data_IF_413301134499
#
_entry.id   IF_413301134499
#
_cell.length_a   1.000
_cell.length_b   1.000
_cell.length_c   1.000
_cell.angle_alpha   90.00
_cell.angle_beta   90.00
_cell.angle_gamma   90.00
#
_symmetry.space_group_name_H-M   'P 1'
#
loop_
_entity.id
_entity.type
_entity.pdbx_description
1 polymer ?
#
# COMPACT_ATOMS: atom_id res chain seq x y z
N UNK A 1 0.64 -19.38 3.90
CA UNK A 1 0.83 -21.10 4.11
C UNK A 1 1.53 -20.79 5.30
N UNK A 2 1.23 -21.85 6.22
CA UNK A 2 2.20 -22.48 7.27
C UNK A 2 3.10 -23.25 7.75
N UNK A 3 3.87 -22.97 6.06
CA UNK A 3 5.29 -23.11 5.75
C UNK A 3 5.80 -22.65 4.43
N UNK A 4 6.96 -22.48 4.59
CA UNK A 4 7.56 -22.07 3.65
C UNK A 4 7.24 -22.16 2.16
N UNK A 5 6.89 -21.25 1.27
CA UNK A 5 6.91 -21.08 -0.12
C UNK A 5 7.85 -22.48 -1.02
N UNK A 6 7.40 -22.90 -2.14
CA UNK A 6 8.34 -23.38 -2.98
C UNK A 6 8.88 -22.69 -3.76
N UNK A 7 10.02 -22.46 -4.02
CA UNK A 7 10.87 -21.54 -4.71
C UNK A 7 10.49 -21.74 -6.44
N UNK A 8 9.92 -20.54 -7.13
CA UNK A 8 9.71 -20.56 -8.45
C UNK A 8 11.17 -20.84 -8.69
N UNK A 9 10.95 -21.45 -9.94
CA UNK A 9 12.29 -22.47 -10.45
C UNK A 9 11.85 -22.73 -12.07
N UNK A 10 12.57 -22.62 -12.89
CA UNK A 10 12.36 -23.10 -13.93
C UNK A 10 12.09 -24.85 -14.63
N UNK A 11 11.07 -25.07 -15.32
CA UNK A 11 10.75 -26.26 -15.16
C UNK A 11 11.74 -26.99 -16.59
N UNK A 12 12.60 -26.16 -17.09
CA UNK A 12 13.44 -26.07 -18.13
C UNK A 12 14.85 -25.88 -18.46
N UNK A 13 16.08 -26.33 -19.00
CA UNK A 13 17.10 -25.55 -18.91
C UNK A 13 16.86 -24.34 -19.39
N UNK A 14 16.10 -24.21 -20.56
CA UNK A 14 16.04 -22.64 -20.97
C UNK A 14 14.78 -22.34 -21.33
N UNK A 15 14.38 -21.77 -20.45
CA UNK A 15 12.78 -21.34 -20.48
C UNK A 15 12.77 -19.95 -21.41
N UNK A 16 11.88 -20.33 -22.26
CA UNK A 16 11.26 -19.00 -23.27
C UNK A 16 10.32 -18.15 -22.68
N UNK A 17 9.54 -18.65 -21.78
CA UNK A 17 8.30 -17.98 -21.35
C UNK A 17 8.41 -17.86 -19.86
N UNK A 18 7.76 -17.22 -19.28
CA UNK A 18 7.26 -17.19 -17.72
C UNK A 18 6.30 -18.10 -17.65
N UNK A 19 5.46 -18.95 -18.58
CA UNK A 19 4.66 -20.04 -18.55
C UNK A 19 5.56 -21.44 -17.92
N UNK A 20 6.93 -21.68 -17.89
CA UNK A 20 7.91 -22.67 -17.94
C UNK A 20 8.45 -22.17 -16.32
N UNK A 21 8.29 -21.32 -15.66
CA UNK A 21 7.81 -21.63 -13.79
C UNK A 21 6.99 -21.96 -13.03
N UNK A 22 7.16 -22.84 -12.70
CA UNK A 22 6.53 -23.51 -11.64
C UNK A 22 7.40 -23.27 -9.96
N UNK A 23 6.40 -22.44 -9.13
CA UNK A 23 6.79 -22.25 -7.50
C UNK A 23 5.78 -22.30 -7.01
N UNK A 24 5.88 -21.16 -5.41
CA UNK A 24 4.65 -20.93 -5.01
C UNK A 24 4.11 -21.75 -3.66
N UNK A 25 2.88 -22.54 -4.15
CA UNK A 25 1.92 -23.20 -3.20
C UNK A 25 3.05 -24.97 -3.45
N UNK A 26 3.09 -25.24 -2.41
CA UNK A 26 3.09 -27.04 -2.22
C UNK A 26 2.45 -27.88 -2.90
N UNK A 27 1.19 -27.75 -2.89
CA UNK A 27 0.76 -28.71 -4.31
C UNK A 27 -0.31 -27.61 -4.90
N UNK A 28 0.02 -27.92 -6.53
CA UNK A 28 -0.43 -27.10 -7.29
C UNK A 28 -1.79 -27.14 -7.70
N UNK A 29 -2.62 -25.85 -7.66
CA UNK A 29 -4.32 -25.85 -7.72
C UNK A 29 -4.37 -26.53 -8.98
N UNK A 30 -5.28 -27.77 -8.76
CA UNK A 30 -5.71 -28.63 -10.27
C UNK A 30 -7.25 -27.49 -10.45
N UNK A 31 -7.39 -27.58 -12.18
CA UNK A 31 -8.67 -26.94 -13.28
C UNK A 31 -8.73 -25.47 -13.69
N UNK A 32 -9.55 -24.73 -13.48
CA UNK A 32 -9.39 -23.71 -13.49
C UNK A 32 -8.87 -22.69 -12.93
N UNK A 33 -8.69 -22.92 -11.56
CA UNK A 33 -8.10 -22.42 -10.14
C UNK A 33 -6.46 -22.35 -10.97
N UNK A 34 -6.03 -23.24 -11.80
CA UNK A 34 -4.68 -22.96 -12.37
C UNK A 34 -4.35 -21.99 -12.52
N UNK A 35 -5.10 -20.92 -12.90
CA UNK A 35 -4.78 -20.52 -14.31
C UNK A 35 -4.46 -18.78 -13.14
N UNK A 36 -4.73 -19.02 -11.82
CA UNK A 36 -4.40 -18.16 -10.78
C UNK A 36 -3.63 -18.52 -10.05
N UNK A 37 -2.98 -19.32 -10.42
CA UNK A 37 -1.78 -19.76 -9.69
C UNK A 37 -0.41 -19.95 -10.44
N UNK A 38 -0.55 -19.56 -11.62
CA UNK A 38 1.03 -19.44 -12.08
C UNK A 38 1.87 -18.25 -11.62
N UNK A 39 2.74 -18.12 -12.11
CA UNK A 39 3.60 -16.67 -12.03
C UNK A 39 3.03 -15.63 -12.63
N UNK A 40 2.85 -16.09 -14.23
CA UNK A 40 2.46 -14.70 -14.71
C UNK A 40 0.54 -15.02 -14.41
N UNK A 41 -0.40 -14.16 -13.72
CA UNK A 41 -1.60 -13.75 -13.51
C UNK A 41 -2.21 -13.04 -15.11
N UNK A 42 -2.96 -14.22 -15.77
CA UNK A 42 -3.44 -13.60 -17.01
C UNK A 42 -4.55 -14.78 -17.57
N UNK A 43 -5.61 -13.75 -17.16
CA UNK A 43 -7.11 -14.33 -18.05
C UNK A 43 -6.90 -14.91 -18.95
N UNK A 44 -6.37 -14.31 -20.22
CA UNK A 44 -6.01 -14.81 -21.49
C UNK A 44 -4.84 -15.11 -21.68
N UNK A 45 -4.27 -16.64 -21.66
CA UNK A 45 -3.02 -16.90 -22.07
C UNK A 45 -2.59 -17.17 -23.36
N UNK A 46 -3.81 -17.03 -24.43
CA UNK A 46 -3.24 -17.31 -25.72
C UNK A 46 -2.69 -15.97 -26.22
N UNK A 47 -3.09 -14.72 -25.16
CA UNK A 47 -2.97 -13.05 -25.51
C UNK A 47 -1.44 -12.78 -24.98
N UNK A 48 -1.03 -13.15 -23.47
CA UNK A 48 -0.09 -12.84 -23.12
C UNK A 48 1.10 -13.70 -22.96
N UNK A 49 1.83 -13.90 -23.82
CA UNK A 49 3.75 -14.18 -23.17
C UNK A 49 4.27 -13.11 -22.94
N UNK A 50 5.14 -13.31 -21.50
CA UNK A 50 6.05 -12.23 -21.58
C UNK A 50 7.39 -13.38 -22.48
N UNK A 51 7.88 -13.33 -22.91
CA UNK A 51 8.20 -14.18 -24.42
C UNK A 51 10.33 -13.77 -23.24
N UNK A 52 10.86 -14.21 -23.01
CA UNK A 52 12.21 -14.48 -22.92
C UNK A 52 13.27 -14.53 -23.39
N UNK A 53 13.81 -13.65 -24.20
CA UNK A 53 14.75 -13.59 -25.21
C UNK A 53 15.83 -14.72 -24.85
N UNK A 54 16.37 -15.33 -25.89
CA UNK A 54 17.87 -16.24 -25.30
C UNK A 54 18.58 -16.03 -24.60
N UNK A 55 19.10 -14.64 -24.88
CA UNK A 55 20.01 -13.78 -23.69
C UNK A 55 19.58 -13.09 -22.66
N UNK A 56 18.07 -13.22 -22.70
CA UNK A 56 17.74 -12.54 -21.37
C UNK A 56 17.75 -13.43 -20.30
N UNK A 57 18.63 -14.44 -19.93
CA UNK A 57 18.62 -15.59 -18.70
C UNK A 57 19.07 -14.48 -17.82
N UNK A 58 19.32 -13.31 -17.88
CA UNK A 58 19.51 -12.51 -16.85
C UNK A 58 18.14 -11.38 -16.03
N UNK A 59 16.97 -11.66 -16.86
CA UNK A 59 15.81 -11.22 -16.03
C UNK A 59 15.50 -11.91 -15.63
N UNK A 60 14.85 -13.14 -15.82
CA UNK A 60 14.72 -14.27 -15.17
C UNK A 60 15.64 -14.53 -13.96
N UNK A 61 17.13 -14.69 -13.93
CA UNK A 61 17.80 -14.39 -12.61
C UNK A 61 18.03 -13.21 -11.83
N UNK A 62 17.08 -12.16 -12.15
CA UNK A 62 16.60 -11.29 -11.66
C UNK A 62 15.77 -11.16 -10.75
N UNK A 63 14.44 -11.45 -11.81
CA UNK A 63 13.10 -11.88 -10.89
C UNK A 63 12.75 -12.86 -9.94
N UNK A 64 13.55 -13.91 -10.01
CA UNK A 64 13.09 -15.12 -9.54
C UNK A 64 13.90 -15.07 -8.59
N UNK A 65 15.06 -14.92 -7.78
CA UNK A 65 15.36 -14.10 -6.32
C UNK A 65 14.65 -12.93 -5.62
N UNK A 66 14.43 -12.21 -6.40
CA UNK A 66 13.98 -11.14 -5.70
C UNK A 66 11.81 -11.67 -5.37
N UNK A 67 11.42 -12.55 -6.14
CA UNK A 67 10.21 -13.26 -5.95
C UNK A 67 10.51 -14.04 -4.28
N UNK A 68 11.30 -14.81 -4.55
CA UNK A 68 11.50 -15.93 -3.98
C UNK A 68 11.64 -15.33 -2.59
N UNK A 69 12.63 -14.25 -2.08
CA UNK A 69 12.76 -13.29 -1.56
C UNK A 69 11.62 -13.02 -0.34
N UNK A 70 10.76 -12.53 -1.31
CA UNK A 70 9.44 -11.61 -0.77
C UNK A 70 8.59 -12.66 -0.73
N UNK A 71 8.19 -13.66 -1.10
CA UNK A 71 7.38 -15.06 -0.52
C UNK A 71 7.74 -15.51 0.74
N UNK A 72 9.23 -15.59 0.96
CA UNK A 72 10.20 -15.91 1.74
C UNK A 72 10.09 -15.75 3.23
N UNK A 73 9.08 -14.54 3.40
CA UNK A 73 8.77 -13.48 4.83
C UNK A 73 8.06 -14.05 5.31
N UNK A 74 8.40 -14.87 6.61
CA UNK A 74 7.27 -15.48 7.53
C UNK A 74 6.22 -14.19 8.11
N UNK A 75 5.34 -14.30 8.27
CA UNK A 75 4.04 -13.22 8.87
C UNK A 75 3.71 -14.03 10.20
N UNK A 76 3.42 -13.08 11.24
CA UNK A 76 2.38 -13.85 12.37
C UNK A 76 1.24 -12.63 12.44
N UNK A 77 0.28 -13.25 12.91
CA UNK A 77 -0.84 -11.96 13.76
C UNK A 77 -0.47 -11.26 14.54
N UNK A 78 -0.95 -10.10 14.57
CA UNK A 78 -0.58 -8.94 15.80
C UNK A 78 -1.20 -9.52 16.96
N UNK A 79 -0.39 -9.90 18.27
CA UNK A 79 -1.34 -11.05 18.80
C UNK A 79 -2.10 -9.59 19.85
N UNK A 80 -1.61 -8.87 20.10
CA UNK A 80 -1.72 -7.45 20.94
C UNK A 80 -3.50 -6.84 20.21
N UNK A 81 -2.84 -7.02 19.13
CA UNK A 81 -3.80 -6.12 17.88
C UNK A 81 -5.03 -7.20 17.90
N UNK A 82 -4.88 -8.48 18.01
CA UNK A 82 -5.68 -9.43 17.79
C UNK A 82 -6.75 -9.38 19.60
N UNK A 83 -5.69 -9.45 20.73
CA UNK A 83 -6.35 -9.59 21.97
C UNK A 83 -7.47 -8.76 22.23
N UNK A 84 -6.88 -7.53 21.53
CA UNK A 84 -7.76 -5.87 21.58
C UNK A 84 -8.71 -5.90 20.76
N UNK A 85 -8.97 -6.49 19.63
CA UNK A 85 -10.30 -7.06 18.76
C UNK A 85 -11.04 -7.90 19.70
N UNK A 86 -10.63 -8.74 20.02
CA UNK A 86 -11.28 -9.86 20.34
C UNK A 86 -11.58 -9.46 21.84
N UNK A 87 -11.14 -8.38 22.51
CA UNK A 87 -11.99 -8.46 23.61
C UNK A 87 -12.84 -7.39 23.38
N UNK A 88 -12.90 -6.65 22.40
CA UNK A 88 -14.18 -5.59 21.92
C UNK A 88 -14.96 -6.68 20.80
N UNK A 89 -14.93 -7.81 20.86
CA UNK A 89 -15.33 -8.36 19.83
C UNK A 89 -16.96 -8.36 19.82
N UNK A 90 -17.61 -8.39 20.30
CA UNK A 90 -19.22 -7.59 20.59
C UNK A 90 -19.29 -6.44 19.16
N UNK A 91 -18.29 -5.95 19.20
CA UNK A 91 -18.55 -4.27 18.31
C UNK A 91 -17.66 -5.30 17.13
N UNK A 92 -16.93 -6.29 16.63
CA UNK A 92 -15.68 -6.76 15.64
C UNK A 92 -15.79 -8.18 15.57
N UNK A 93 -16.07 -8.80 14.39
CA UNK A 93 -15.90 -10.28 14.37
C UNK A 93 -14.54 -11.55 13.94
N UNK A 94 -14.65 -12.18 14.21
CA UNK A 94 -13.69 -13.15 13.66
C UNK A 94 -11.74 -13.67 14.02
N UNK A 95 -11.37 -14.76 14.29
CA UNK A 95 -10.10 -15.46 14.24
C UNK A 95 -9.93 -17.01 13.67
N UNK A 96 -9.00 -17.58 13.21
CA UNK A 96 -8.36 -18.49 12.32
C UNK A 96 -7.02 -19.16 12.53
N UNK A 97 -5.56 -18.27 12.44
CA UNK A 97 -4.43 -17.83 12.58
C UNK A 97 -4.03 -17.99 13.66
N UNK A 98 -4.41 -17.26 14.53
CA UNK A 98 -3.62 -17.40 15.65
C UNK A 98 -2.88 -18.35 16.03
N UNK A 99 -1.32 -18.05 16.40
CA UNK A 99 -0.41 -18.68 17.11
C UNK A 99 0.54 -19.19 16.10
N UNK A 100 0.12 -19.09 14.53
CA UNK A 100 0.56 -19.31 13.75
C UNK A 100 1.54 -18.62 12.65
N UNK A 101 3.22 -18.97 12.22
CA UNK A 101 3.67 -18.41 10.84
C UNK A 101 3.12 -18.55 10.25
N UNK A 102 2.98 -18.16 9.23
CA UNK A 102 2.48 -17.87 8.00
C UNK A 102 3.30 -17.03 6.36
N UNK A 103 3.42 -17.70 5.54
CA UNK A 103 3.84 -17.47 4.23
C UNK A 103 2.91 -16.63 2.91
N UNK A 104 3.26 -15.68 2.80
CA UNK A 104 2.04 -15.17 1.86
C UNK A 104 2.57 -15.52 0.16
N UNK A 105 2.32 -16.22 -0.46
CA UNK A 105 2.96 -16.68 -2.12
C UNK A 105 2.87 -15.30 -2.73
N UNK A 106 3.91 -15.27 -3.44
CA UNK A 106 4.27 -14.09 -4.80
C UNK A 106 3.63 -14.49 -6.23
N UNK A 107 2.75 -13.24 -7.11
CA UNK A 107 2.66 -13.96 -7.83
C UNK A 107 2.88 -12.03 -8.60
N UNK A 108 2.82 -12.22 -10.60
CA UNK A 108 2.93 -11.30 -10.92
C UNK A 108 2.21 -11.02 -12.46
N UNK A 109 1.58 -9.94 -12.54
CA UNK A 109 1.14 -9.51 -13.95
C UNK A 109 1.63 -9.54 -14.80
N UNK A 110 1.30 -9.52 -16.18
CA UNK A 110 1.80 -8.56 -17.66
C UNK A 110 2.62 -7.65 -17.82
N UNK A 111 2.51 -6.67 -16.45
CA UNK A 111 3.30 -5.43 -16.29
C UNK A 111 4.06 -5.36 -14.94
N UNK A 112 4.86 -6.25 -14.92
CA UNK A 112 5.86 -6.84 -13.48
C UNK A 112 5.29 -6.60 -12.34
N UNK A 113 4.09 -6.00 -11.93
CA UNK A 113 3.19 -6.02 -10.62
C UNK A 113 2.99 -6.71 -9.70
N UNK A 114 3.83 -6.98 -8.46
CA UNK A 114 3.81 -8.12 -7.64
C UNK A 114 2.41 -8.50 -7.18
N UNK A 115 1.78 -9.28 -7.15
CA UNK A 115 0.69 -9.88 -5.73
C UNK A 115 0.46 -10.39 -4.83
N UNK A 116 -0.39 -11.11 -3.53
CA UNK A 116 -0.70 -11.68 -2.96
C UNK A 116 -1.94 -12.43 -3.44
N UNK A 117 -1.92 -13.63 -3.28
CA UNK A 117 -3.55 -14.26 -2.95
C UNK A 117 -3.60 -14.79 -1.23
N UNK A 118 -5.28 -14.92 -1.09
CA UNK A 118 -6.02 -14.47 -0.24
C UNK A 118 -6.66 -13.23 0.13
N UNK A 119 -7.07 -13.14 1.21
CA UNK A 119 -8.00 -12.46 1.95
C UNK A 119 -6.92 -11.69 3.33
N UNK A 120 -6.22 -12.42 3.67
CA UNK A 120 -5.43 -11.84 5.03
C UNK A 120 -3.81 -11.34 4.43
N UNK A 121 -3.28 -10.34 3.80
CA UNK A 121 -2.49 -10.14 3.41
C UNK A 121 -2.33 -8.45 2.78
N UNK A 122 -0.71 -7.76 3.17
CA UNK A 122 -0.82 -6.08 3.07
C UNK A 122 -1.40 -5.63 1.91
N UNK A 123 -1.16 -6.07 0.92
CA UNK A 123 -2.77 -5.15 0.10
C UNK A 123 -3.77 -4.97 0.53
N UNK A 124 -4.58 -6.03 1.64
CA UNK A 124 -5.55 -5.46 1.72
C UNK A 124 -6.12 -4.12 2.31
N UNK A 125 -7.36 -4.28 2.74
CA UNK A 125 -7.87 -3.01 3.83
C UNK A 125 -7.12 -3.02 4.96
N UNK A 126 -7.37 -1.70 5.35
CA UNK A 126 -7.03 -1.32 6.84
C UNK A 126 -6.92 -2.11 7.85
N UNK A 127 -8.15 -3.24 7.77
CA UNK A 127 -8.17 -4.21 9.41
C UNK A 127 -7.04 -5.53 8.92
N UNK A 128 -6.98 -5.78 7.37
CA UNK A 128 -6.29 -7.17 7.11
C UNK A 128 -4.71 -6.82 7.61
N UNK A 129 -4.48 -5.54 7.14
CA UNK A 129 -2.60 -4.67 7.54
C UNK A 129 -2.90 -4.56 8.58
N UNK A 130 -3.44 -4.59 9.71
CA UNK A 130 -3.31 -3.99 11.12
C UNK A 130 -2.74 -5.03 11.94
N UNK A 131 -3.52 -6.77 11.39
CA UNK A 131 -3.29 -7.78 12.14
C UNK A 131 -2.14 -8.66 11.68
N UNK A 132 -1.43 -8.18 10.97
CA UNK A 132 -0.29 -9.25 10.30
C UNK A 132 1.55 -8.07 10.32
N UNK A 133 2.05 -9.26 11.15
CA UNK A 133 3.25 -8.20 11.69
C UNK A 133 4.55 -9.57 10.77
N UNK A 134 5.74 -8.87 10.94
CA UNK A 134 6.67 -9.65 10.35
C UNK A 134 7.17 -10.66 11.60
N UNK A 135 7.04 -12.13 11.62
CA UNK A 135 7.24 -12.80 12.24
C UNK A 135 8.97 -13.03 12.68
N UNK A 136 9.00 -13.04 14.53
CA UNK A 136 10.36 -12.71 14.67
C UNK A 136 11.47 -13.97 14.42
N UNK A 137 12.89 -13.11 13.97
CA UNK A 137 13.45 -14.97 14.33
C UNK A 137 13.81 -15.04 15.26
N UNK A 138 13.78 -16.70 15.98
CA UNK A 138 14.45 -16.56 17.18
C UNK A 138 15.49 -16.49 17.37
N UNK A 139 16.88 -16.55 16.33
CA UNK A 139 17.72 -16.17 16.74
C UNK A 139 18.03 -14.90 16.56
N UNK A 140 17.51 -13.95 16.62
CA UNK A 140 17.93 -12.53 16.33
C UNK A 140 17.72 -12.49 18.06
N UNK A 141 19.16 -11.93 18.42
CA UNK A 141 18.96 -10.85 20.01
C UNK A 141 18.82 -9.72 19.90
N UNK A 142 17.82 -9.50 20.92
CA UNK A 142 17.72 -8.31 21.43
C UNK A 142 18.99 -7.61 21.18
N UNK A 143 18.49 -6.22 20.33
CA UNK A 143 19.32 -4.93 19.85
C UNK A 143 18.53 -4.01 20.37
N UNK A 144 19.29 -3.45 21.58
CA UNK A 144 18.67 -2.00 21.49
C UNK A 144 18.70 -0.74 20.76
N UNK A 145 19.61 -0.63 19.89
CA UNK A 145 19.66 -0.26 19.16
C UNK A 145 18.93 0.19 17.83
N UNK A 146 18.44 -1.21 17.47
CA UNK A 146 17.49 -1.76 16.38
C UNK A 146 16.29 -1.31 17.19
N UNK A 147 15.82 -1.84 17.98
CA UNK A 147 14.34 -1.35 19.33
C UNK A 147 14.15 0.29 18.64
N UNK A 148 14.88 0.98 19.41
CA UNK A 148 15.34 2.76 19.76
C UNK A 148 15.23 3.53 18.17
N UNK A 149 15.36 2.70 17.24
CA UNK A 149 15.29 2.76 15.77
C UNK A 149 14.05 2.72 15.05
N UNK A 150 13.27 1.22 15.78
CA UNK A 150 11.72 0.66 15.12
C UNK A 150 11.08 1.41 15.68
N UNK A 151 10.90 2.34 17.05
CA UNK A 151 10.23 2.95 17.79
C UNK A 151 10.34 4.43 17.48
N UNK A 152 11.44 4.87 16.88
CA UNK A 152 11.58 6.48 15.89
C UNK A 152 10.93 6.16 14.75
N UNK A 153 11.03 4.98 14.33
CA UNK A 153 10.07 5.18 12.70
C UNK A 153 8.69 5.03 13.05
N UNK A 154 7.82 3.99 13.98
CA UNK A 154 7.00 3.97 14.70
C UNK A 154 6.24 5.10 15.04
N UNK A 155 6.98 6.19 16.02
CA UNK A 155 6.52 7.18 16.65
C UNK A 155 6.14 7.86 15.70
N UNK A 156 6.30 8.39 14.18
CA UNK A 156 7.15 8.77 13.13
C UNK A 156 5.48 8.39 12.12
N UNK A 157 5.48 7.10 12.30
CA UNK A 157 4.44 6.47 11.39
C UNK A 157 2.86 6.43 11.45
N UNK A 158 2.84 6.35 12.97
CA UNK A 158 1.75 6.38 13.82
C UNK A 158 0.94 7.67 13.15
N UNK A 159 1.20 8.66 13.22
CA UNK A 159 0.51 9.93 12.98
C UNK A 159 -0.22 9.52 11.48
N UNK A 160 0.76 9.01 10.81
CA UNK A 160 0.29 9.11 9.25
C UNK A 160 -1.19 8.39 9.02
N UNK A 161 -1.10 7.37 10.20
CA UNK A 161 -2.48 6.53 9.98
C UNK A 161 -3.90 7.73 10.41
N UNK A 162 -3.62 8.12 11.07
CA UNK A 162 -4.60 9.20 11.45
C UNK A 162 -4.70 10.06 10.48
N UNK A 163 -3.67 11.31 10.41
CA UNK A 163 -3.89 11.98 8.90
C UNK A 163 -2.58 12.35 8.52
N UNK A 164 -2.75 13.49 7.33
CA UNK A 164 -0.86 13.38 6.74
C UNK A 164 -0.98 14.96 7.06
N UNK A 165 0.67 14.60 7.08
CA UNK A 165 1.45 15.99 7.73
C UNK A 165 2.28 16.10 6.05
N UNK A 166 2.99 17.79 6.61
CA UNK A 166 4.20 18.21 5.54
C UNK A 166 5.04 18.02 6.24
N UNK A 167 5.59 17.69 7.34
CA UNK A 167 6.96 16.52 7.38
C UNK A 167 6.84 15.72 8.31
N UNK A 168 7.90 15.38 8.48
CA UNK A 168 8.12 13.77 9.43
C UNK A 168 8.06 14.84 10.80
N UNK A 169 8.86 15.81 11.32
CA UNK A 169 8.91 16.70 12.42
C UNK A 169 7.18 16.80 13.29
N UNK A 170 6.49 17.17 12.03
CA UNK A 170 4.73 17.92 12.58
C UNK A 170 4.12 16.30 13.10
N UNK A 171 4.40 15.57 12.18
CA UNK A 171 4.01 14.25 12.54
C UNK A 171 4.21 14.22 14.06
N UNK A 172 5.93 13.72 14.70
CA UNK A 172 5.99 13.42 15.76
C UNK A 172 5.65 14.39 16.61
N UNK A 173 5.55 15.72 16.76
CA UNK A 173 4.97 16.70 17.75
C UNK A 173 3.65 16.34 17.74
N UNK A 174 2.66 16.01 16.61
CA UNK A 174 1.18 15.99 16.80
C UNK A 174 1.17 14.64 17.92
N UNK A 175 1.86 13.56 17.67
CA UNK A 175 1.94 12.55 18.25
C UNK A 175 2.07 12.73 19.92
N UNK A 176 3.38 13.50 20.26
CA UNK A 176 3.18 13.98 21.59
C UNK A 176 2.42 14.46 22.48
N UNK A 177 1.85 15.79 21.30
CA UNK A 177 0.69 16.64 21.77
C UNK A 177 -0.52 15.57 22.03
N UNK A 178 -0.75 14.58 21.84
CA UNK A 178 -2.15 13.96 21.38
C UNK A 178 -2.58 12.33 22.49
N UNK A 179 -0.86 12.24 22.67
CA UNK A 179 -0.87 11.04 23.07
C UNK A 179 -1.25 11.01 24.45
N UNK A 180 -1.50 11.52 25.24
CA UNK A 180 -2.42 11.75 26.91
C UNK A 180 -3.33 11.68 26.63
N UNK A 181 -4.48 11.99 25.63
CA UNK A 181 -5.54 11.66 24.78
C UNK A 181 -6.46 10.21 24.47
N UNK A 182 -5.22 9.15 23.90
CA UNK A 182 -6.08 8.15 23.32
C UNK A 182 -5.09 7.27 24.21
N UNK A 183 -3.87 7.31 25.00
CA UNK A 183 -3.11 6.26 25.72
C UNK A 183 -3.77 6.01 27.45
N UNK A 184 -4.92 6.40 27.27
CA UNK A 184 -5.74 6.48 28.78
C UNK A 184 -6.74 4.99 29.29
N UNK A 185 -7.06 4.47 28.01
CA UNK A 185 -7.60 3.06 28.13
C UNK A 185 -7.76 2.50 26.47
N UNK A 186 -8.37 1.26 26.54
CA UNK A 186 -8.58 0.62 25.81
C UNK A 186 -9.59 1.71 24.39
N UNK A 187 -10.48 1.90 25.27
CA UNK A 187 -12.03 2.95 25.17
C UNK A 187 -11.83 4.24 24.16
N UNK A 188 -10.61 5.04 25.40
CA UNK A 188 -9.91 6.33 25.10
C UNK A 188 -8.87 5.90 23.30
N UNK A 189 -8.64 4.97 23.40
CA UNK A 189 -7.93 4.74 21.54
C UNK A 189 -8.68 4.35 20.82
N UNK A 190 -9.86 3.54 20.69
CA UNK A 190 -10.97 3.17 19.86
C UNK A 190 -11.90 4.82 19.63
N UNK A 191 -12.27 5.43 20.40
CA UNK A 191 -12.99 7.16 20.30
C UNK A 191 -11.91 7.90 19.81
N UNK A 192 -10.71 7.76 19.60
CA UNK A 192 -9.82 8.50 19.36
C UNK A 192 -9.54 8.01 17.78
N UNK A 193 -9.35 6.49 17.64
CA UNK A 193 -9.29 6.07 16.40
C UNK A 193 -10.31 6.47 15.20
N UNK A 194 -11.29 6.63 15.71
CA UNK A 194 -12.38 6.50 14.96
C UNK A 194 -12.59 7.49 13.88
N UNK A 195 -11.40 8.79 14.12
CA UNK A 195 -10.90 9.99 13.76
C UNK A 195 -10.01 9.68 12.40
N UNK A 196 -9.48 8.76 12.43
CA UNK A 196 -7.94 8.26 11.47
C UNK A 196 -8.71 8.03 10.51
N UNK A 197 -7.92 8.40 9.39
CA UNK A 197 -7.66 8.12 7.88
C UNK A 197 -7.69 6.56 7.69
N UNK A 198 -6.92 5.67 8.78
CA UNK A 198 -6.78 4.42 9.09
C UNK A 198 -6.86 3.77 10.36
N UNK A 199 -7.90 3.74 10.77
CA UNK A 199 -8.09 3.36 12.47
C UNK A 199 -7.66 2.33 12.78
N UNK A 200 -7.22 0.94 12.27
CA UNK A 200 -6.76 -0.49 12.57
C UNK A 200 -5.33 -0.20 12.64
N UNK A 201 -5.00 0.25 11.66
CA UNK A 201 -3.57 0.63 11.92
C UNK A 201 -2.91 1.41 12.79
N UNK A 202 -3.77 2.71 12.84
CA UNK A 202 -3.46 3.33 13.76
C UNK A 202 -3.22 2.38 15.18
N UNK A 203 -4.24 2.28 15.46
CA UNK A 203 -4.27 1.64 17.13
C UNK A 203 -3.08 0.36 17.09
N UNK A 204 -2.88 -0.65 15.99
CA UNK A 204 -1.95 -1.48 15.58
C UNK A 204 -0.83 -0.84 16.16
N UNK A 205 -0.18 0.51 15.19
CA UNK A 205 1.07 1.10 15.88
C UNK A 205 1.19 2.04 17.43
N UNK A 206 0.20 2.14 17.42
CA UNK A 206 -0.29 2.47 19.36
C UNK A 206 0.28 1.34 20.02
N UNK A 207 -0.53 0.48 19.75
CA UNK A 207 -0.78 -0.27 20.69
C UNK A 207 0.99 -1.12 20.82
N UNK A 208 1.58 -0.93 19.49
CA UNK A 208 3.06 -1.63 19.71
C UNK A 208 3.99 -0.62 20.30
N UNK A 209 4.07 0.82 20.54
CA UNK A 209 4.48 1.80 21.08
C UNK A 209 4.50 1.59 22.72
N UNK A 210 3.26 1.50 22.94
CA UNK A 210 3.00 2.08 24.00
C UNK A 210 3.05 0.79 25.28
N UNK A 211 2.59 -0.86 24.52
CA UNK A 211 2.47 -2.06 25.02
C UNK A 211 3.62 -2.50 24.86
N UNK A 212 3.67 -4.13 25.32
CA UNK A 212 4.58 -5.18 25.49
C UNK A 212 4.79 -5.89 24.07
N UNK A 213 4.49 -5.30 22.77
CA UNK A 213 5.08 -5.94 21.41
C UNK A 213 6.24 -5.17 21.07
N UNK A 214 7.09 -6.28 20.51
CA UNK A 214 8.43 -5.63 19.88
C UNK A 214 8.39 -4.90 18.47
N UNK A 215 8.73 -4.10 18.78
CA UNK A 215 8.60 -2.42 17.46
C UNK A 215 9.38 -3.05 16.30
N UNK A 216 9.84 -4.18 16.40
CA UNK A 216 10.68 -4.51 15.17
C UNK A 216 9.83 -5.70 14.20
N UNK A 217 8.62 -5.85 14.87
CA UNK A 217 7.88 -7.11 13.89
C UNK A 217 7.08 -5.91 13.35
N UNK A 218 6.30 -5.01 13.43
CA UNK A 218 5.73 -3.96 12.86
C UNK A 218 5.98 -3.32 11.43
N UNK A 219 5.15 -3.81 10.61
CA UNK A 219 5.42 -3.39 9.30
C UNK A 219 5.39 -1.83 9.23
N UNK A 220 6.14 -0.75 8.34
CA UNK A 220 6.02 0.57 8.61
C UNK A 220 6.09 0.32 6.60
N UNK A 221 5.08 0.90 6.26
CA UNK A 221 4.85 1.33 4.66
C UNK A 221 5.05 2.45 4.27
N UNK A 222 5.73 2.43 3.26
CA UNK A 222 5.91 3.84 2.73
C UNK A 222 5.53 3.85 1.42
N UNK A 223 4.74 4.70 0.24
CA UNK A 223 4.02 5.10 -0.56
C UNK A 223 4.99 5.80 -1.39
N UNK A 224 4.88 6.08 -2.68
CA UNK A 224 5.74 7.00 -3.12
C UNK A 224 4.72 8.08 -3.61
N UNK A 225 4.84 9.12 -3.29
CA UNK A 225 3.95 10.42 -3.77
C UNK A 225 4.20 10.38 -5.40
N UNK A 226 2.75 9.87 -5.73
CA UNK A 226 2.15 9.68 -7.30
C UNK A 226 3.54 9.40 -7.99
N UNK A 227 3.66 7.95 -7.72
CA UNK A 227 4.87 7.08 -8.76
C UNK A 227 5.15 7.31 -9.87
N UNK A 228 4.22 7.38 -10.86
CA UNK A 228 4.36 7.71 -12.17
C UNK A 228 4.63 8.90 -12.49
N UNK A 229 4.58 10.00 -11.54
CA UNK A 229 4.70 11.31 -12.55
C UNK A 229 6.33 11.36 -11.67
N UNK A 230 6.91 10.42 -10.67
CA UNK A 230 8.34 10.54 -9.97
C UNK A 230 9.06 10.02 -11.07
N UNK A 231 8.24 8.84 -11.88
CA UNK A 231 9.29 8.24 -13.28
C UNK A 231 8.86 9.11 -14.22
N UNK A 232 8.24 9.74 -14.84
CA UNK A 232 7.76 10.80 -15.58
C UNK A 232 8.44 12.05 -15.82
N UNK A 233 8.96 12.49 -14.43
CA UNK A 233 9.65 13.54 -14.37
C UNK A 233 10.98 13.19 -14.31
N UNK A 234 11.78 12.22 -13.81
CA UNK A 234 12.72 11.27 -14.29
C UNK A 234 13.17 11.06 -15.23
N UNK A 235 12.65 10.23 -16.43
CA UNK A 235 12.29 10.46 -17.77
C UNK A 235 12.50 11.51 -18.67
N UNK A 236 12.18 12.70 -18.49
CA UNK A 236 11.57 14.05 -18.61
C UNK A 236 12.92 15.08 -18.70
N UNK A 237 13.68 14.56 -17.31
CA UNK A 237 14.58 14.93 -16.82
C UNK A 237 13.72 16.97 -16.75
N UNK A 238 12.67 16.61 -15.53
CA UNK A 238 11.53 17.51 -14.86
C UNK A 238 12.35 18.03 -14.26
N UNK A 239 12.83 19.32 -13.73
CA UNK A 239 13.20 19.18 -12.74
C UNK A 239 12.01 19.87 -11.26
N UNK A 240 11.06 20.95 -12.14
CA UNK A 240 10.00 21.12 -12.05
C UNK A 240 9.16 19.99 -11.08
N UNK A 241 8.75 19.22 -12.08
CA UNK A 241 8.00 17.93 -11.97
C UNK A 241 8.48 16.90 -10.76
N UNK A 242 10.22 17.15 -10.77
CA UNK A 242 10.37 16.20 -10.19
C UNK A 242 10.58 16.68 -8.55
N UNK A 243 10.93 17.90 -8.45
CA UNK A 243 10.35 18.59 -6.94
C UNK A 243 8.97 18.31 -6.70
N UNK A 244 7.69 18.67 -7.53
CA UNK A 244 6.52 18.70 -7.00
C UNK A 244 6.12 17.06 -6.40
N UNK A 245 6.81 16.24 -6.83
CA UNK A 245 6.72 14.84 -6.76
C UNK A 245 7.39 14.50 -5.52
N UNK A 246 8.22 15.02 -5.22
CA UNK A 246 9.27 14.89 -3.86
C UNK A 246 10.31 13.75 -4.39
N UNK A 247 10.97 13.90 -5.67
CA UNK A 247 11.89 12.69 -6.55
C UNK A 247 13.23 13.34 -6.25
N UNK A 248 13.04 14.84 -6.19
CA UNK A 248 14.56 15.77 -5.45
C UNK A 248 13.68 16.27 -4.09
N UNK A 249 14.32 16.45 -3.26
CA UNK A 249 14.51 17.76 -1.84
C UNK A 249 14.60 18.67 -2.21
N UNK A 250 13.83 19.85 -2.23
CA UNK A 250 15.13 21.26 -1.73
C UNK A 250 14.79 21.67 -0.89
N UNK A 251 13.80 21.13 0.37
CA UNK A 251 13.01 21.42 1.20
C UNK A 251 12.63 20.38 1.67
N UNK A 252 12.57 20.24 3.50
CA UNK A 252 12.54 19.48 4.65
C UNK A 252 10.90 19.50 4.53
N UNK A 253 10.12 19.72 3.54
CA UNK A 253 8.51 19.63 2.94
C UNK A 253 8.20 18.37 1.90
N UNK A 254 7.28 17.63 2.60
CA UNK A 254 6.09 17.01 1.80
C UNK A 254 5.87 17.58 0.57
N UNK A 255 5.83 17.71 -0.22
CA UNK A 255 4.92 18.03 -1.35
C UNK A 255 4.18 17.68 -2.08
N UNK A 256 2.66 17.67 -2.36
CA UNK A 256 0.93 16.84 -2.72
C UNK A 256 1.08 17.16 -4.15
N UNK A 257 2.06 16.91 -4.75
CA UNK A 257 1.41 17.22 -6.31
C UNK A 257 -0.08 17.81 -6.71
N UNK A 258 -0.63 16.79 -6.23
CA UNK A 258 -2.40 17.05 -6.51
C UNK A 258 -3.22 18.30 -6.00
N UNK A 259 -2.37 18.90 -4.47
CA UNK A 259 -3.09 20.47 -4.43
C UNK A 259 -2.61 21.04 -5.66
N UNK A 260 -1.50 21.60 -6.39
CA UNK A 260 -1.02 22.36 -7.09
C UNK A 260 -1.33 22.03 -8.57
N UNK A 261 -1.73 20.70 -8.88
CA UNK A 261 -2.78 20.44 -10.19
C UNK A 261 -4.25 21.04 -9.46
N UNK A 262 -4.82 21.35 -8.75
CA UNK A 262 -5.87 21.80 -8.45
C UNK A 262 -6.00 23.56 -9.02
N UNK A 263 -4.97 24.10 -8.31
CA UNK A 263 -4.53 25.48 -8.14
C UNK A 263 -4.77 25.90 -10.01
N UNK A 264 -4.03 24.86 -10.71
CA UNK A 264 -3.93 25.13 -12.39
C UNK A 264 -5.02 24.61 -12.70
N UNK A 265 -5.58 23.76 -12.43
CA UNK A 265 -7.49 23.13 -13.09
C UNK A 265 -7.79 24.20 -12.68
N UNK A 266 -8.04 24.86 -11.70
CA UNK A 266 -9.01 26.32 -11.11
C UNK A 266 -8.90 27.11 -12.37
N UNK A 267 -8.02 27.24 -12.36
CA UNK A 267 -7.52 28.63 -13.59
C UNK A 267 -7.70 28.59 -14.97
N UNK A 268 -7.46 27.06 -15.06
CA UNK A 268 -7.65 26.66 -16.63
C UNK A 268 -9.83 26.53 -16.69
N UNK A 269 -10.12 26.39 -16.05
CA UNK A 269 -11.24 26.24 -16.26
C UNK A 269 -12.21 27.47 -16.11
N UNK A 270 -11.53 28.19 -15.42
CA UNK A 270 -12.33 30.00 -15.56
C UNK A 270 -12.27 30.40 -16.61
N UNK A 271 -10.80 30.15 -17.20
CA UNK A 271 -11.32 30.36 -18.92
C UNK A 271 -12.07 29.57 -19.94
N UNK A 272 -11.89 28.79 -19.43
CA UNK A 272 -12.77 27.56 -20.36
C UNK A 272 -14.07 27.97 -20.09
N UNK A 273 -14.57 27.52 -18.68
CA UNK A 273 -15.57 27.51 -18.48
C UNK A 273 -17.09 29.43 -18.50
N UNK A 274 -18.36 29.04 -18.84
CA UNK A 274 -18.86 30.25 -18.65
C UNK A 274 -18.83 30.51 -17.18
N UNK A 275 -19.05 32.25 -16.51
CA UNK A 275 -18.27 32.38 -15.74
C UNK A 275 -19.08 32.25 -14.65
N UNK A 276 -20.78 31.88 -14.72
CA UNK A 276 -21.60 31.25 -13.96
C UNK A 276 -21.84 29.37 -13.61
N UNK A 277 -20.96 29.29 -14.55
CA UNK A 277 -20.75 27.60 -14.44
C UNK A 277 -19.54 27.24 -13.87
N UNK A 278 -18.37 28.14 -14.01
CA UNK A 278 -17.19 28.47 -13.31
C UNK A 278 -17.29 28.39 -11.61
N UNK A 279 -18.36 29.65 -11.15
CA UNK A 279 -18.70 29.73 -9.98
C UNK A 279 -18.74 28.31 -8.94
N UNK A 280 -19.99 27.87 -9.76
CA UNK A 280 -20.29 26.54 -9.22
C UNK A 280 -19.31 25.36 -9.37
N UNK A 281 -18.15 25.21 -10.37
CA UNK A 281 -17.53 24.05 -10.33
C UNK A 281 -16.22 24.23 -9.73
N UNK A 282 -15.68 25.36 -9.60
CA UNK A 282 -14.27 25.65 -9.28
C UNK A 282 -14.18 25.29 -7.82
N UNK A 283 -15.22 25.51 -6.61
CA UNK A 283 -15.12 25.51 -5.62
C UNK A 283 -15.46 24.62 -5.19
N UNK A 284 -16.20 23.39 -5.82
CA UNK A 284 -15.95 21.70 -5.50
C UNK A 284 -15.24 21.15 -6.24
N UNK A 285 -13.89 21.63 -6.72
CA UNK A 285 -13.05 20.50 -7.19
C UNK A 285 -11.97 20.72 -5.96
N UNK A 286 -12.03 19.45 -5.45
CA UNK A 286 -10.88 18.93 -4.04
C UNK A 286 -9.78 18.10 -5.08
N UNK A 287 -8.92 17.46 -3.66
CA UNK A 287 -7.69 16.81 -4.23
C UNK A 287 -8.38 15.30 -4.71
N UNK A 288 -9.26 15.16 -3.43
CA UNK A 288 -9.78 13.74 -4.50
C UNK A 288 -11.00 13.43 -5.67
N UNK A 289 -11.16 13.96 -6.34
CA UNK A 289 -11.28 14.41 -7.51
C UNK A 289 -10.43 14.62 -8.32
N UNK A 290 -9.24 15.55 -8.22
CA UNK A 290 -8.30 16.00 -8.93
C UNK A 290 -7.32 14.86 -8.65
N UNK A 291 -7.18 13.93 -7.93
CA UNK A 291 -6.21 12.42 -7.78
C UNK A 291 -7.33 11.50 -8.84
N UNK A 292 -8.13 11.39 -8.45
CA UNK A 292 -9.14 10.64 -9.20
C UNK A 292 -9.32 10.61 -10.90
N UNK A 293 -9.04 11.70 -11.40
CA UNK A 293 -8.94 11.98 -12.57
C UNK A 293 -7.15 12.30 -12.69
N UNK A 294 -6.17 12.72 -12.57
CA UNK A 294 -4.98 12.42 -12.94
C UNK A 294 -4.02 11.71 -12.55
N UNK A 295 -4.11 10.39 -11.29
CA UNK A 295 -3.27 9.40 -11.15
C UNK A 295 -3.66 8.37 -12.02
N UNK A 296 -4.82 7.84 -12.38
CA UNK A 296 -5.06 7.00 -13.30
C UNK A 296 -4.79 7.35 -15.00
N UNK A 297 -4.86 8.28 -15.32
CA UNK A 297 -5.06 9.35 -16.28
C UNK A 297 -3.49 8.55 -16.72
N UNK A 298 -2.53 9.11 -16.41
CA UNK A 298 -1.01 8.60 -16.53
C UNK A 298 -0.81 6.89 -16.42
N UNK A 299 -2.10 6.46 -16.14
CA UNK A 299 -1.97 4.27 -16.02
C UNK A 299 -2.80 4.57 -17.26
N UNK A 300 -3.26 4.81 -18.29
CA UNK A 300 -3.95 5.16 -19.56
C UNK A 300 -5.38 4.96 -19.01
N UNK A 301 -6.06 5.70 -18.21
CA UNK A 301 -7.02 5.84 -17.92
C UNK A 301 -8.31 6.62 -18.93
N UNK A 302 -8.94 5.69 -19.79
CA UNK A 302 -10.07 6.83 -21.23
C UNK A 302 -10.74 7.91 -20.37
N UNK A 303 -10.93 8.77 -21.90
CA UNK A 303 -11.76 9.82 -21.51
C UNK A 303 -13.42 9.64 -20.75
N UNK A 304 -13.75 8.65 -21.28
CA UNK A 304 -14.74 7.79 -21.08
C UNK A 304 -15.18 7.60 -19.20
N UNK A 305 -14.46 6.72 -18.96
CA UNK A 305 -14.02 6.39 -17.19
C UNK A 305 -13.62 8.11 -16.49
N UNK A 306 -12.79 8.43 -16.87
CA UNK A 306 -12.68 10.07 -16.16
C UNK A 306 -13.77 11.32 -16.24
N UNK A 307 -14.65 11.31 -17.78
CA UNK A 307 -15.71 11.61 -17.48
C UNK A 307 -17.00 11.04 -16.68
N UNK A 308 -16.99 9.74 -16.32
CA UNK A 308 -17.70 8.91 -15.47
C UNK A 308 -17.08 9.67 -13.72
N UNK A 309 -15.79 9.56 -13.82
CA UNK A 309 -15.14 10.13 -12.38
C UNK A 309 -15.86 11.10 -11.92
N UNK A 310 -15.84 12.33 -12.62
CA UNK A 310 -16.29 13.61 -12.70
C UNK A 310 -17.97 13.53 -12.72
N UNK A 311 -18.75 13.51 -13.61
CA UNK A 311 -20.03 12.82 -13.31
C UNK A 311 -20.40 12.37 -12.13
N UNK A 312 -19.84 11.28 -10.79
CA UNK A 312 -19.92 10.61 -10.04
C UNK A 312 -20.08 11.29 -8.81
N UNK A 313 -18.87 12.28 -8.92
CA UNK A 313 -18.26 13.27 -7.91
C UNK A 313 -19.36 14.66 -8.26
N UNK A 314 -19.62 15.05 -8.84
CA UNK A 314 -20.33 16.18 -9.19
C UNK A 314 -21.41 15.99 -8.84
N UNK A 315 -22.33 14.68 -9.48
CA UNK A 315 -23.52 14.18 -8.88
C UNK A 315 -24.22 14.02 -7.41
N UNK A 316 -23.45 13.54 -6.94
CA UNK A 316 -23.89 13.76 -5.40
C UNK A 316 -23.90 14.68 -4.93
N UNK A 317 -23.18 15.52 -5.11
CA UNK A 317 -23.10 16.79 -4.86
C UNK A 317 -24.51 17.85 -5.30
N UNK A 318 -25.52 17.43 -6.14
CA UNK A 318 -26.76 17.58 -6.46
C UNK A 318 -27.64 16.65 -6.15
N UNK A 319 -27.14 16.06 -5.40
CA UNK A 319 -28.82 14.90 -4.87
C UNK A 319 -28.27 15.10 -3.24
N UNK A 320 -27.49 16.07 -2.72
CA UNK A 320 -27.56 16.93 -1.35
C UNK A 320 -27.84 17.83 -1.05
N UNK A 321 -29.12 18.52 -2.02
CA UNK A 321 -29.29 19.56 -1.42
C UNK A 321 -30.90 19.29 -1.25
#
# INVERSE_FOLDING_TARGET
MVCKPVEWKSTVVNPTTLAEVRGGYLSQPTGDIYHRYRLLTSHDNSHFFIKLEPDSRHGLLTIMPVINKLQAIPFEIHREGLSFILNNRDYLEECAYEGYQFYLPSFIDFRGRIYRSGILHFHERDLARSLIVFAPNPYDSYDSEIDKRCRKILYCSAPFHYKSFQSYTESNEWYNDNKSSFNTSDHSLIEFALHAKKPFQFIANVLSLERKTDPSTIPVTQDASSSAYQIMSYFLLDVELANRTNLISIDDKIHDLYTKLIEELRDYLKVHLRSSLASVVCPRIDRKLVKAIFMPLIYGKTVISTTKDIHNSLSSLLTNQ
#
